data_IF_497255019619
#
_entry.id   IF_497255019619
#
_cell.length_a   1.000
_cell.length_b   1.000
_cell.length_c   1.000
_cell.angle_alpha   90.00
_cell.angle_beta   90.00
_cell.angle_gamma   90.00
#
_symmetry.space_group_name_H-M   'P 1'
#
loop_
_entity.id
_entity.type
_entity.pdbx_description
1 polymer ?
#
# COMPACT_ATOMS: atom_id res chain seq x y z
N UNK A 1 -12.12 -71.13 63.65
CA UNK A 1 -11.25 -72.49 62.69
C UNK A 1 -11.68 -71.73 61.11
N UNK A 2 -10.41 -72.49 60.47
CA UNK A 2 -8.95 -73.17 61.15
C UNK A 2 -7.56 -72.63 60.01
N UNK A 3 -7.02 -72.67 60.84
CA UNK A 3 -5.51 -72.23 60.37
C UNK A 3 -5.12 -74.17 60.32
N UNK A 4 -4.13 -74.66 59.10
CA UNK A 4 -2.69 -74.68 59.58
C UNK A 4 -1.52 -74.24 58.65
N UNK A 5 -0.51 -74.07 58.97
CA UNK A 5 0.57 -74.11 58.32
C UNK A 5 1.29 -73.93 57.01
N UNK A 6 2.90 -73.74 57.46
CA UNK A 6 4.00 -73.41 56.88
C UNK A 6 4.89 -74.85 56.26
N UNK A 7 5.87 -74.00 55.39
CA UNK A 7 7.37 -73.85 56.01
C UNK A 7 8.20 -73.43 55.69
N UNK A 8 9.40 -73.47 56.36
CA UNK A 8 10.60 -72.65 55.91
C UNK A 8 11.77 -73.86 56.59
N UNK A 9 13.03 -73.54 56.29
CA UNK A 9 13.73 -71.82 55.88
C UNK A 9 14.53 -71.39 54.71
N UNK A 10 15.63 -71.14 54.10
CA UNK A 10 17.30 -71.37 54.68
C UNK A 10 17.61 -70.25 54.37
N UNK A 11 18.56 -69.79 55.10
CA UNK A 11 19.70 -68.76 54.53
C UNK A 11 20.88 -68.88 53.48
N UNK A 12 21.02 -67.60 53.07
CA UNK A 12 22.50 -67.29 53.55
C UNK A 12 22.95 -65.60 53.75
N UNK A 13 24.15 -65.00 53.78
CA UNK A 13 24.12 -63.62 54.70
C UNK A 13 25.12 -63.19 54.38
N UNK A 14 25.17 -61.58 54.56
CA UNK A 14 25.58 -60.41 54.50
C UNK A 14 25.37 -59.73 52.96
N UNK A 15 25.94 -58.27 52.70
CA UNK A 15 26.70 -57.33 54.04
C UNK A 15 26.01 -56.35 53.13
N UNK A 16 25.65 -55.31 54.29
CA UNK A 16 25.44 -54.19 54.43
C UNK A 16 26.41 -53.19 55.25
N UNK A 17 27.06 -51.90 54.96
CA UNK A 17 26.56 -50.99 54.13
C UNK A 17 27.88 -50.56 53.41
N UNK A 18 27.27 -49.03 51.82
CA UNK A 18 28.04 -48.55 51.96
C UNK A 18 27.80 -47.27 51.35
N UNK A 19 28.23 -45.99 51.21
CA UNK A 19 27.69 -44.79 51.46
C UNK A 19 27.97 -43.99 50.43
N UNK A 20 26.34 -44.25 49.61
CA UNK A 20 26.75 -43.48 48.10
C UNK A 20 25.93 -41.69 48.10
N UNK A 21 26.44 -41.02 48.69
CA UNK A 21 26.02 -39.39 48.66
C UNK A 21 26.88 -39.08 47.74
N UNK A 22 25.80 -38.32 46.97
CA UNK A 22 26.04 -37.19 46.65
C UNK A 22 27.00 -36.86 45.45
N UNK A 23 27.00 -36.40 44.19
CA UNK A 23 27.86 -36.53 42.98
C UNK A 23 27.42 -35.84 41.51
N UNK A 24 25.93 -35.37 41.49
CA UNK A 24 25.14 -34.79 40.57
C UNK A 24 25.63 -33.10 40.70
N UNK A 25 25.63 -32.52 41.60
CA UNK A 25 25.59 -31.10 41.76
C UNK A 25 26.10 -30.00 41.46
N UNK A 26 28.02 -31.00 41.13
CA UNK A 26 28.74 -29.30 40.87
C UNK A 26 28.08 -29.56 39.14
N UNK A 27 28.13 -31.05 38.58
CA UNK A 27 27.75 -31.05 36.95
C UNK A 27 26.30 -30.04 36.57
N UNK A 28 25.58 -30.26 37.39
CA UNK A 28 23.94 -29.86 37.08
C UNK A 28 24.19 -28.03 37.33
N UNK A 29 24.79 -27.95 38.51
CA UNK A 29 25.28 -25.94 38.95
C UNK A 29 26.23 -25.56 37.67
N UNK A 30 27.00 -26.05 36.62
CA UNK A 30 27.70 -25.88 36.32
C UNK A 30 26.72 -25.47 34.56
N UNK A 31 25.92 -26.71 34.53
CA UNK A 31 25.06 -26.86 33.52
C UNK A 31 23.97 -25.53 33.56
N UNK A 32 23.53 -25.11 35.00
CA UNK A 32 22.60 -24.22 35.22
C UNK A 32 23.38 -22.91 34.84
N UNK A 33 24.29 -22.73 35.19
CA UNK A 33 25.48 -21.66 35.06
C UNK A 33 25.72 -21.44 33.72
N UNK A 34 26.09 -21.98 32.75
CA UNK A 34 26.33 -22.50 31.63
C UNK A 34 25.12 -21.99 30.60
N UNK A 35 23.91 -22.15 31.53
CA UNK A 35 22.58 -22.17 30.75
C UNK A 35 22.17 -20.78 30.67
N UNK A 36 22.31 -19.78 32.61
CA UNK A 36 21.74 -18.52 32.94
C UNK A 36 22.95 -17.80 31.48
N UNK A 37 24.11 -18.05 31.37
CA UNK A 37 25.10 -17.22 31.05
C UNK A 37 24.14 -17.10 29.23
N UNK A 38 23.89 -18.68 28.71
CA UNK A 38 23.95 -18.65 27.41
C UNK A 38 22.49 -17.84 26.98
N UNK A 39 21.43 -17.66 28.01
CA UNK A 39 20.37 -17.02 28.15
C UNK A 39 20.37 -15.73 28.23
N UNK A 40 21.24 -15.02 29.03
CA UNK A 40 21.88 -13.42 29.09
C UNK A 40 22.65 -13.29 27.97
N UNK A 41 23.39 -13.90 27.26
CA UNK A 41 23.80 -14.04 25.99
C UNK A 41 22.77 -13.98 24.56
N UNK A 42 21.82 -14.76 24.78
CA UNK A 42 21.28 -14.80 23.72
C UNK A 42 20.17 -13.42 23.51
N UNK A 43 19.48 -13.18 25.19
CA UNK A 43 18.85 -11.80 25.44
C UNK A 43 19.44 -10.89 25.04
N UNK A 44 20.44 -10.28 25.43
CA UNK A 44 21.68 -9.74 25.15
C UNK A 44 21.61 -9.71 23.56
N UNK A 45 22.05 -10.64 22.71
CA UNK A 45 21.87 -10.55 21.51
C UNK A 45 20.90 -9.95 20.69
N UNK A 46 19.30 -10.88 21.14
CA UNK A 46 18.42 -9.88 20.52
C UNK A 46 17.93 -8.65 20.81
N UNK A 47 18.37 -8.72 21.94
CA UNK A 47 18.55 -7.02 22.63
C UNK A 47 18.91 -5.88 21.77
N UNK A 48 20.41 -6.41 21.35
CA UNK A 48 20.68 -5.68 20.07
C UNK A 48 20.61 -5.65 18.79
N UNK A 49 20.01 -6.89 18.53
CA UNK A 49 19.08 -7.04 17.10
C UNK A 49 17.97 -6.31 16.81
N UNK A 50 17.27 -6.30 17.81
CA UNK A 50 15.68 -5.49 18.05
C UNK A 50 16.30 -3.80 18.13
N UNK A 51 17.39 -3.49 18.77
CA UNK A 51 17.99 -2.18 18.74
C UNK A 51 19.02 -1.37 17.30
N UNK A 52 18.87 -2.83 16.61
CA UNK A 52 19.52 -2.48 14.93
C UNK A 52 17.94 -2.97 14.04
N UNK A 53 17.12 -3.26 14.29
CA UNK A 53 15.76 -4.07 13.44
C UNK A 53 14.70 -2.99 13.48
N UNK A 54 14.84 -1.77 14.52
CA UNK A 54 14.35 -0.57 14.77
C UNK A 54 14.94 0.41 13.30
N UNK A 55 15.79 0.33 13.06
CA UNK A 55 16.46 0.63 11.57
C UNK A 55 15.99 0.43 10.62
N UNK A 56 14.35 0.16 10.85
CA UNK A 56 13.47 -0.02 9.56
C UNK A 56 13.66 1.68 8.67
N UNK A 57 13.60 2.42 10.03
CA UNK A 57 13.48 4.18 9.34
C UNK A 57 15.17 4.68 8.68
N UNK A 58 15.93 3.71 7.96
CA UNK A 58 16.34 4.60 7.12
C UNK A 58 15.88 5.51 5.76
N UNK A 59 14.54 6.36 6.25
CA UNK A 59 13.83 6.89 5.10
C UNK A 59 14.07 8.45 5.85
N UNK A 60 14.74 8.59 7.28
CA UNK A 60 15.13 9.85 7.67
C UNK A 60 16.78 10.48 7.41
N UNK A 61 17.27 9.37 6.56
CA UNK A 61 18.39 9.75 5.56
C UNK A 61 18.52 9.74 4.08
N UNK A 62 17.09 9.74 3.94
CA UNK A 62 16.56 9.77 2.30
C UNK A 62 16.94 11.21 2.01
N UNK A 63 18.08 11.87 1.54
CA UNK A 63 18.26 13.42 1.43
C UNK A 63 17.10 13.94 0.80
N UNK A 64 16.46 15.65 1.08
CA UNK A 64 15.56 16.23 0.65
C UNK A 64 15.75 16.60 -0.87
N UNK A 65 17.24 16.65 -0.80
CA UNK A 65 17.84 16.99 -2.28
C UNK A 65 17.07 15.44 -3.55
N UNK A 66 17.28 14.39 -2.80
CA UNK A 66 17.16 13.64 -4.42
C UNK A 66 15.65 13.39 -4.14
N UNK A 67 14.36 13.57 -3.43
CA UNK A 67 13.24 13.78 -3.27
C UNK A 67 13.27 15.08 -4.33
N UNK A 68 13.75 16.26 -4.29
CA UNK A 68 13.55 17.41 -4.91
C UNK A 68 13.87 17.21 -6.33
N UNK A 69 15.03 16.47 -6.53
CA UNK A 69 15.02 16.01 -8.22
C UNK A 69 14.02 15.17 -8.41
N UNK A 70 13.60 14.44 -7.74
CA UNK A 70 12.62 13.29 -8.59
C UNK A 70 11.17 14.37 -8.69
N UNK A 71 10.71 14.84 -7.64
CA UNK A 71 10.25 16.05 -7.73
C UNK A 71 9.71 17.07 -8.94
N UNK A 72 11.13 17.67 -9.24
CA UNK A 72 11.61 18.71 -10.53
C UNK A 72 11.59 17.85 -11.46
N UNK A 73 11.99 16.59 -11.95
CA UNK A 73 11.88 15.77 -13.20
C UNK A 73 10.56 15.66 -13.67
N UNK A 74 9.63 15.58 -12.53
CA UNK A 74 8.17 15.31 -12.55
C UNK A 74 7.56 16.51 -13.14
N UNK A 75 7.61 17.60 -12.54
CA UNK A 75 7.42 18.95 -12.47
C UNK A 75 7.38 19.15 -14.08
N UNK A 76 8.76 19.32 -14.32
CA UNK A 76 9.38 18.97 -15.91
C UNK A 76 8.72 18.88 -16.90
N UNK A 77 8.35 17.35 -16.54
CA UNK A 77 7.85 16.22 -18.06
C UNK A 77 6.06 16.88 -17.94
N UNK A 78 5.64 17.46 -16.85
CA UNK A 78 4.03 18.23 -17.04
C UNK A 78 3.89 19.25 -17.68
N UNK A 79 5.31 20.11 -17.37
CA UNK A 79 5.43 21.38 -18.55
C UNK A 79 5.42 21.19 -19.35
N UNK A 80 5.99 20.52 -19.93
CA UNK A 80 6.45 19.93 -21.33
C UNK A 80 5.57 19.54 -21.78
N UNK A 81 4.43 18.86 -21.54
CA UNK A 81 3.00 18.15 -22.20
C UNK A 81 2.10 19.36 -22.23
N UNK A 82 2.00 20.58 -21.20
CA UNK A 82 1.26 21.32 -20.78
C UNK A 82 1.86 22.07 -22.34
N UNK A 83 2.49 22.30 -22.52
CA UNK A 83 3.28 23.02 -23.50
C UNK A 83 2.92 22.49 -24.87
N UNK A 84 3.34 21.07 -25.41
CA UNK A 84 2.76 20.12 -26.48
C UNK A 84 1.42 20.67 -26.75
N UNK A 85 0.67 20.28 -25.60
CA UNK A 85 -0.90 20.76 -25.42
C UNK A 85 -1.30 22.17 -26.37
N UNK A 86 -0.56 23.17 -25.63
CA UNK A 86 -0.70 24.48 -25.88
C UNK A 86 -0.20 24.88 -27.48
N UNK A 87 0.97 24.24 -28.11
CA UNK A 87 1.30 24.15 -29.56
C UNK A 87 0.02 23.43 -30.33
N UNK A 88 -0.42 21.97 -29.80
CA UNK A 88 -1.50 21.12 -30.79
C UNK A 88 -2.74 22.24 -30.49
N UNK A 89 -3.02 22.86 -29.70
CA UNK A 89 -4.40 23.92 -29.74
C UNK A 89 -4.47 25.44 -31.08
N UNK A 90 -2.84 25.86 -30.77
CA UNK A 90 -2.83 26.46 -31.71
C UNK A 90 -2.22 26.12 -33.93
N UNK A 91 -2.07 24.46 -33.66
CA UNK A 91 -1.99 23.92 -34.63
C UNK A 91 -3.24 23.61 -35.23
N UNK A 92 -4.07 23.37 -34.36
CA UNK A 92 -5.75 23.02 -34.80
C UNK A 92 -6.05 24.17 -35.19
N UNK A 93 -6.03 25.51 -34.80
CA UNK A 93 -6.81 26.34 -35.02
C UNK A 93 -6.38 26.95 -36.42
N UNK A 94 -5.09 26.48 -36.49
CA UNK A 94 -4.59 26.71 -37.79
C UNK A 94 -5.72 25.97 -39.14
N UNK A 95 -5.10 24.41 -38.68
CA UNK A 95 -5.59 23.57 -39.55
C UNK A 95 -7.03 23.61 -39.81
N UNK A 96 -8.04 24.39 -38.89
CA UNK A 96 -9.43 24.51 -38.95
C UNK A 96 -9.83 25.85 -40.00
N UNK A 97 -8.90 26.26 -40.80
CA UNK A 97 -8.86 27.52 -41.26
C UNK A 97 -8.35 26.85 -42.75
N UNK A 98 -7.62 26.18 -42.99
CA UNK A 98 -6.82 25.83 -44.23
C UNK A 98 -6.20 24.31 -44.56
N UNK A 99 -6.42 23.28 -43.08
CA UNK A 99 -6.12 22.60 -43.04
C UNK A 99 -7.14 21.17 -43.69
N UNK A 100 -5.97 19.60 -43.58
CA UNK A 100 -7.37 18.64 -44.31
C UNK A 100 -7.77 17.76 -42.99
N UNK A 101 -8.78 17.23 -43.28
CA UNK A 101 -9.68 16.41 -42.23
C UNK A 101 -8.51 15.22 -41.25
N UNK A 102 -7.94 14.72 -42.19
CA UNK A 102 -6.50 13.56 -41.41
C UNK A 102 -6.50 14.45 -40.73
N UNK A 103 -5.66 15.53 -40.93
CA UNK A 103 -4.67 16.37 -40.21
C UNK A 103 -5.35 17.17 -39.11
N UNK A 104 -6.58 17.55 -38.99
CA UNK A 104 -7.16 18.16 -37.83
C UNK A 104 -7.48 16.85 -37.15
N UNK A 105 -8.10 15.97 -37.33
CA UNK A 105 -7.89 14.48 -36.47
C UNK A 105 -7.07 13.61 -36.14
N UNK A 106 -5.89 14.10 -37.15
CA UNK A 106 -4.28 13.61 -36.28
C UNK A 106 -4.24 14.69 -34.88
N UNK A 107 -4.40 16.10 -34.80
CA UNK A 107 -3.78 17.20 -34.44
C UNK A 107 -4.77 16.68 -33.08
N UNK A 108 -6.39 16.67 -33.07
CA UNK A 108 -7.65 16.48 -31.99
C UNK A 108 -6.82 15.29 -31.27
N UNK A 109 -6.94 14.04 -31.72
CA UNK A 109 -6.44 12.61 -31.55
C UNK A 109 -5.36 12.71 -30.28
N UNK A 110 -4.03 13.62 -30.80
CA UNK A 110 -2.99 13.86 -30.01
C UNK A 110 -3.31 14.83 -28.78
N UNK A 111 -4.15 15.58 -28.95
CA UNK A 111 -4.33 16.82 -28.02
C UNK A 111 -5.54 16.06 -26.69
N UNK A 112 -6.33 15.51 -27.37
CA UNK A 112 -6.94 14.19 -26.19
C UNK A 112 -6.59 13.58 -25.86
N UNK A 113 -5.28 12.86 -26.30
CA UNK A 113 -4.06 11.52 -25.54
C UNK A 113 -3.49 12.42 -24.57
N UNK A 114 -3.10 13.93 -25.01
CA UNK A 114 -1.99 14.73 -23.97
C UNK A 114 -2.82 15.22 -22.77
N UNK A 115 -4.06 15.80 -23.09
CA UNK A 115 -5.14 16.40 -22.13
C UNK A 115 -5.36 15.39 -20.90
N UNK A 116 -6.03 13.84 -21.45
CA UNK A 116 -6.34 13.13 -20.54
C UNK A 116 -5.50 12.40 -19.82
N UNK A 117 -4.05 12.90 -20.02
CA UNK A 117 -2.68 12.60 -19.43
C UNK A 117 -2.65 13.48 -17.75
N UNK A 118 -2.82 14.26 -18.33
CA UNK A 118 -2.72 15.55 -17.45
C UNK A 118 -4.17 15.49 -16.65
N UNK A 119 -4.88 14.87 -16.69
CA UNK A 119 -6.60 15.05 -16.36
C UNK A 119 -7.31 16.59 -16.48
N UNK A 120 -7.01 17.09 -17.73
CA UNK A 120 -7.81 18.24 -17.72
C UNK A 120 -8.84 18.06 -19.11
N UNK A 121 -9.21 16.87 -19.61
CA UNK A 121 -9.95 15.68 -20.29
C UNK A 121 -10.56 15.07 -19.22
N UNK A 122 -11.84 14.14 -19.65
CA UNK A 122 -11.92 12.71 -19.54
C UNK A 122 -11.54 11.83 -20.10
N UNK A 123 -11.66 10.85 -19.23
CA UNK A 123 -10.93 9.74 -20.01
C UNK A 123 -11.81 8.02 -19.71
N UNK A 124 -11.60 7.24 -20.74
CA UNK A 124 -12.76 6.18 -21.07
C UNK A 124 -11.56 5.16 -21.47
N UNK A 125 -11.10 4.25 -20.71
CA UNK A 125 -10.92 2.97 -21.74
C UNK A 125 -11.36 1.48 -20.44
N UNK A 126 -10.93 0.19 -20.60
CA UNK A 126 -11.27 -0.89 -19.74
C UNK A 126 -10.54 -0.58 -18.89
N UNK A 127 -10.99 -1.13 -17.35
CA UNK A 127 -10.74 -1.04 -16.41
C UNK A 127 -11.69 -1.72 -14.65
N UNK A 128 -11.91 -0.53 -13.65
CA UNK A 128 -12.45 -1.20 -12.39
C UNK A 128 -13.22 -0.31 -11.97
N UNK A 129 -13.93 -0.57 -11.51
CA UNK A 129 -14.91 0.26 -10.32
C UNK A 129 -14.88 -0.22 -9.28
N UNK A 130 -14.34 0.39 -7.85
CA UNK A 130 -14.30 -0.40 -6.61
C UNK A 130 -15.27 0.10 -5.74
N UNK A 131 -16.31 -0.53 -5.06
CA UNK A 131 -16.63 0.40 -3.40
C UNK A 131 -16.35 0.47 -2.51
N UNK A 132 -16.38 0.98 -1.38
CA UNK A 132 -15.88 1.00 -0.65
C UNK A 132 -16.98 0.92 0.52
N UNK A 133 -17.85 0.26 1.10
CA UNK A 133 -18.56 0.53 2.09
C UNK A 133 -18.06 0.74 3.76
N UNK A 134 -18.45 1.84 4.38
CA UNK A 134 -17.79 1.72 5.75
C UNK A 134 -18.69 2.04 6.83
N UNK A 135 -19.12 1.33 7.01
CA UNK A 135 -20.67 0.95 8.50
C UNK A 135 -20.11 1.10 9.43
N UNK A 136 -18.46 1.38 9.68
CA UNK A 136 -18.29 1.97 10.92
C UNK A 136 -16.98 2.49 10.94
N UNK A 137 -17.20 3.37 10.05
CA UNK A 137 -16.21 4.80 9.52
C UNK A 137 -15.25 4.62 10.23
N UNK A 138 -13.73 2.91 10.07
CA UNK A 138 -12.91 2.62 10.25
C UNK A 138 -12.10 3.02 9.12
N UNK A 139 -12.23 2.89 7.17
CA UNK A 139 -11.56 3.28 6.94
C UNK A 139 -11.03 4.45 6.65
N UNK A 140 -9.99 4.87 7.08
CA UNK A 140 -9.02 6.31 7.40
C UNK A 140 -8.45 6.36 5.73
N UNK A 141 -7.43 7.60 5.80
CA UNK A 141 -7.13 8.04 4.86
C UNK A 141 -5.95 6.85 4.72
N UNK A 142 -4.93 6.15 5.15
CA UNK A 142 -4.18 5.41 4.77
C UNK A 142 -4.52 4.30 4.36
N UNK A 143 -6.18 3.40 4.31
CA UNK A 143 -6.45 2.60 3.42
C UNK A 143 -6.90 2.70 2.14
N UNK A 144 -7.63 3.95 1.83
CA UNK A 144 -7.47 4.57 0.38
C UNK A 144 -5.94 5.04 -0.40
N UNK A 145 -5.41 5.52 0.55
CA UNK A 145 -3.81 5.82 -0.18
C UNK A 145 -3.44 4.23 -0.35
N UNK A 146 -3.08 3.40 0.52
CA UNK A 146 -2.67 2.32 0.09
C UNK A 146 -3.32 1.73 -0.98
N UNK A 147 -4.90 1.60 -1.14
CA UNK A 147 -5.90 1.28 -2.39
C UNK A 147 -5.61 2.11 -3.80
N UNK A 148 -5.13 3.06 -3.60
CA UNK A 148 -4.51 4.47 -4.83
C UNK A 148 -2.95 3.89 -5.47
N UNK A 149 -2.53 3.67 -4.20
CA UNK A 149 -0.66 2.90 -4.34
C UNK A 149 -0.85 1.52 -5.67
N UNK A 150 -1.40 0.80 -5.02
CA UNK A 150 -1.45 -0.75 -5.64
C UNK A 150 -2.01 -1.15 -6.83
N UNK A 151 -3.25 0.50 -6.78
CA UNK A 151 -3.76 0.40 -8.10
C UNK A 151 -2.69 0.71 -9.29
N UNK A 152 -2.06 2.00 -8.93
CA UNK A 152 -0.65 2.22 -9.75
C UNK A 152 0.43 1.78 -9.78
N UNK A 153 0.49 0.75 -8.64
CA UNK A 153 1.83 -0.39 -9.13
C UNK A 153 1.26 -1.55 -9.66
N UNK A 154 -0.12 -1.75 -10.34
CA UNK A 154 -0.74 -2.29 -11.05
C UNK A 154 -1.11 -2.48 -12.42
N UNK A 155 -0.53 -0.56 -12.68
CA UNK A 155 -0.74 0.10 -13.99
C UNK A 155 -1.88 0.40 -14.18
N UNK A 156 -2.66 1.26 -13.09
CA UNK A 156 -3.97 2.07 -13.53
C UNK A 156 -3.26 3.79 -14.36
N UNK A 157 -3.80 3.40 -15.25
CA UNK A 157 -3.53 4.91 -16.08
C UNK A 157 -4.04 6.45 -15.63
N UNK A 158 -5.31 6.30 -15.33
CA UNK A 158 -5.74 7.19 -14.84
C UNK A 158 -6.67 6.98 -13.96
N UNK A 159 -7.28 7.81 -12.59
CA UNK A 159 -8.11 6.98 -11.69
C UNK A 159 -9.10 8.27 -11.03
N UNK A 160 -10.25 8.00 -10.61
CA UNK A 160 -11.03 9.03 -9.67
C UNK A 160 -11.39 8.50 -8.01
N UNK A 161 -11.18 8.80 -7.08
CA UNK A 161 -12.26 8.73 -5.87
C UNK A 161 -13.77 9.79 -5.99
N UNK A 162 -15.00 9.49 -5.60
CA UNK A 162 -15.95 9.60 -4.89
C UNK A 162 -16.55 9.57 -3.99
N UNK A 163 -17.29 9.82 -3.42
CA UNK A 163 -18.20 10.14 -1.82
C UNK A 163 -19.37 9.92 -2.34
N UNK A 164 -20.30 9.33 -0.99
CA UNK A 164 -21.67 9.29 -1.50
C UNK A 164 -22.46 11.07 -1.30
N UNK A 165 -21.83 11.84 -0.63
CA UNK A 165 -21.76 13.12 -1.31
C UNK A 165 -22.07 13.29 -2.24
N UNK A 166 -21.10 13.38 -3.68
CA UNK A 166 -21.81 13.25 -4.52
C UNK A 166 -19.92 14.00 -5.20
N UNK A 167 -19.18 14.63 -4.65
CA UNK A 167 -17.97 14.95 -4.92
C UNK A 167 -17.06 13.96 -5.32
N UNK A 168 -16.37 14.14 -5.91
CA UNK A 168 -15.13 13.52 -6.71
C UNK A 168 -13.62 14.07 -7.03
N UNK A 169 -13.01 13.58 -7.22
CA UNK A 169 -12.01 14.18 -7.18
C UNK A 169 -10.91 13.35 -8.61
N UNK A 170 -10.33 13.95 -9.19
CA UNK A 170 -9.35 13.10 -10.42
C UNK A 170 -7.88 12.97 -9.91
N UNK A 171 -7.57 11.42 -8.84
CA UNK A 171 -6.09 11.78 -8.60
C UNK A 171 -4.86 11.84 -9.74
N UNK A 172 -4.17 12.40 -9.70
CA UNK A 172 -2.85 12.99 -10.26
C UNK A 172 -2.03 12.22 -9.21
N UNK A 173 -0.25 12.86 -9.61
CA UNK A 173 0.59 12.23 -8.87
C UNK A 173 0.65 12.70 -7.92
N UNK A 174 0.34 14.21 -7.19
CA UNK A 174 0.60 14.86 -6.53
C UNK A 174 -0.51 14.76 -5.33
N UNK A 175 -1.32 14.67 -5.99
CA UNK A 175 -2.72 14.00 -4.97
C UNK A 175 -2.73 13.67 -3.69
N UNK A 176 -3.40 13.72 -2.44
CA UNK A 176 -3.53 13.79 -0.95
C UNK A 176 -4.33 13.12 -0.76
N UNK A 177 -4.50 12.21 0.49
CA UNK A 177 -5.59 11.84 1.18
C UNK A 177 -5.01 11.70 2.77
N UNK A 178 -6.23 12.55 3.31
CA UNK A 178 -6.38 13.07 4.96
C UNK A 178 -7.54 12.43 5.34
N UNK A 179 -7.88 12.51 6.93
CA UNK A 179 -8.96 12.22 7.87
C UNK A 179 -9.08 11.08 8.14
N UNK A 180 -9.99 10.51 9.10
CA UNK A 180 -10.33 9.17 9.54
C UNK A 180 -11.19 8.89 8.85
N UNK A 181 -11.71 7.69 9.14
CA UNK A 181 -12.94 6.93 8.34
C UNK A 181 -14.04 7.97 8.55
N UNK A 182 -14.76 7.75 7.59
CA UNK A 182 -16.10 8.81 7.80
C UNK A 182 -16.16 10.32 7.55
N UNK A 183 -14.54 10.90 7.51
CA UNK A 183 -14.40 12.21 6.95
C UNK A 183 -13.06 12.42 6.26
N UNK A 184 -12.94 11.80 5.03
CA UNK A 184 -11.47 11.45 4.48
C UNK A 184 -11.86 13.16 3.35
N UNK A 185 -10.74 13.45 3.46
CA UNK A 185 -10.58 14.55 2.85
C UNK A 185 -9.57 14.12 1.37
N UNK A 186 -9.45 14.68 0.24
CA UNK A 186 -8.88 14.13 -1.36
C UNK A 186 -8.74 15.31 -2.28
N UNK A 187 -7.89 15.99 -1.77
CA UNK A 187 -7.24 17.38 -2.71
C UNK A 187 -8.30 18.70 -2.41
N UNK A 188 -8.29 18.44 -1.06
CA UNK A 188 -9.31 19.92 -0.51
C UNK A 188 -10.72 19.73 -0.70
N UNK A 189 -11.32 18.65 -1.44
CA UNK A 189 -12.37 17.94 -1.18
C UNK A 189 -12.89 16.55 -0.54
N UNK A 190 -13.93 16.82 0.94
CA UNK A 190 -14.42 16.17 1.49
C UNK A 190 -15.33 14.66 1.31
N UNK A 191 -15.17 13.60 1.21
CA UNK A 191 -15.95 12.77 0.69
C UNK A 191 -16.35 11.80 1.80
N UNK A 192 -17.39 11.43 1.73
CA UNK A 192 -18.52 10.92 2.53
C UNK A 192 -18.88 9.32 2.12
N UNK A 193 -18.25 8.56 3.02
CA UNK A 193 -18.59 6.81 3.09
C UNK A 193 -20.20 6.63 2.39
N UNK A 194 -20.08 5.16 1.19
CA UNK A 194 -19.30 4.87 0.89
C UNK A 194 -18.17 5.63 -0.21
N UNK A 195 -17.02 4.81 -0.54
CA UNK A 195 -16.39 5.46 -1.44
C UNK A 195 -16.38 4.36 -2.72
N UNK A 196 -16.03 5.30 -4.00
CA UNK A 196 -15.93 4.92 -5.55
C UNK A 196 -14.94 5.16 -5.72
N UNK A 197 -13.80 3.80 -6.21
CA UNK A 197 -12.96 4.29 -6.88
C UNK A 197 -13.16 3.64 -8.24
N UNK A 198 -12.79 4.74 -9.27
CA UNK A 198 -12.82 3.74 -10.72
C UNK A 198 -11.45 4.19 -10.85
N UNK A 199 -11.21 3.38 -11.77
CA UNK A 199 -9.89 3.13 -12.50
C UNK A 199 -9.49 2.58 -13.85
N UNK A 200 -8.69 3.10 -15.37
CA UNK A 200 -8.52 2.77 -15.80
C UNK A 200 -7.10 1.96 -15.97
N UNK A 201 -7.15 0.60 -16.88
CA UNK A 201 -6.13 -0.37 -16.95
C UNK A 201 -6.24 -1.72 -17.38
N UNK A 202 -5.62 -2.28 -17.25
CA UNK A 202 -5.67 -3.94 -17.02
C UNK A 202 -6.98 -4.32 -16.21
N UNK A 203 -8.31 -4.58 -16.52
CA UNK A 203 -9.05 -4.86 -14.85
C UNK A 203 -8.67 -6.06 -14.89
N UNK A 204 -8.11 -7.41 -15.24
CA UNK A 204 -7.48 -8.27 -14.37
C UNK A 204 -6.10 -8.54 -13.21
N UNK A 205 -5.76 -7.85 -13.96
CA UNK A 205 -4.25 -7.29 -13.24
C UNK A 205 -4.69 -6.20 -11.96
N UNK A 206 -5.34 -5.24 -12.51
CA UNK A 206 -6.04 -4.18 -11.15
C UNK A 206 -6.58 -4.99 -10.37
N UNK A 207 -8.03 -5.82 -10.67
CA UNK A 207 -8.80 -6.66 -9.41
C UNK A 207 -7.01 -7.67 -9.04
N UNK A 208 -6.46 -7.94 -9.53
CA UNK A 208 -5.79 -9.31 -9.17
C UNK A 208 -4.79 -8.91 -8.19
N UNK A 209 -4.11 -7.54 -8.14
CA UNK A 209 -3.29 -6.81 -7.16
C UNK A 209 -4.19 -6.26 -5.46
N UNK A 210 -5.33 -6.30 -5.36
CA UNK A 210 -6.17 -5.67 -4.70
C UNK A 210 -6.69 -6.96 -3.83
N UNK A 211 -6.57 -7.89 -4.42
CA UNK A 211 -6.90 -9.39 -3.86
C UNK A 211 -5.53 -9.96 -3.64
N UNK A 212 -4.35 -9.60 -3.22
CA UNK A 212 -2.86 -10.04 -2.69
C UNK A 212 -3.52 -10.60 -1.36
N UNK A 213 -2.85 -11.58 -0.48
CA UNK A 213 -2.77 -11.99 0.89
C UNK A 213 -2.40 -10.38 1.90
N UNK A 214 -3.28 -9.90 2.74
CA UNK A 214 -2.17 -9.60 3.46
C UNK A 214 -2.98 -7.43 2.86
N UNK A 215 -3.15 -7.85 1.58
CA UNK A 215 -3.28 -6.09 0.72
C UNK A 215 -4.73 -5.44 1.10
N UNK A 216 -4.89 -4.91 0.05
CA UNK A 216 -5.95 -3.67 0.13
C UNK A 216 -7.51 -4.57 0.78
N UNK A 217 -7.86 -5.71 0.50
CA UNK A 217 -9.25 -6.94 0.49
C UNK A 217 -9.57 -6.69 1.80
N UNK A 218 -7.97 -7.48 2.43
CA UNK A 218 -8.39 -7.33 3.59
C UNK A 218 -8.23 -6.28 4.66
N UNK A 219 -7.14 -5.17 4.29
CA UNK A 219 -7.11 -3.65 5.32
C UNK A 219 -8.43 -3.25 5.46
N UNK A 220 -9.16 -2.90 4.23
CA UNK A 220 -10.72 -3.02 4.23
C UNK A 220 -11.43 -3.65 5.39
N UNK A 221 -11.19 -5.02 5.17
CA UNK A 221 -11.97 -6.08 6.20
C UNK A 221 -11.55 -5.56 7.54
N UNK A 222 -10.14 -5.83 8.08
CA UNK A 222 -9.71 -5.16 9.09
C UNK A 222 -9.79 -3.74 9.92
N UNK A 223 -9.98 -2.69 8.86
CA UNK A 223 -10.79 -1.40 9.38
C UNK A 223 -12.17 -1.81 9.45
N UNK A 224 -12.97 -2.28 8.96
CA UNK A 224 -14.35 -2.76 9.20
C UNK A 224 -15.45 -2.82 8.16
N UNK A 225 -14.93 -1.96 7.07
CA UNK A 225 -15.71 -2.27 5.93
C UNK A 225 -15.72 -3.17 4.67
N UNK A 226 -16.10 -3.27 3.53
CA UNK A 226 -15.97 -4.15 3.26
C UNK A 226 -15.60 -3.20 1.57
N UNK A 227 -14.79 -4.26 0.50
CA UNK A 227 -14.17 -3.74 -0.76
C UNK A 227 -15.30 -4.59 -1.73
N UNK A 228 -16.10 -4.04 -2.57
CA UNK A 228 -16.40 -4.69 -4.26
C UNK A 228 -15.09 -4.46 -5.19
N UNK A 229 -14.86 -5.25 -6.63
CA UNK A 229 -14.55 -4.98 -7.21
C UNK A 229 -15.05 -5.61 -8.72
N UNK A 230 -15.86 -4.57 -9.67
CA UNK A 230 -16.21 -4.86 -10.73
C UNK A 230 -15.43 -4.38 -12.15
N UNK A 231 -14.85 -5.57 -12.75
CA UNK A 231 -14.02 -5.50 -13.83
C UNK A 231 -15.18 -4.95 -15.06
N UNK A 232 -15.16 -3.67 -16.07
CA UNK A 232 -15.54 -3.46 -16.70
C UNK A 232 -14.82 -3.78 -18.53
N UNK A 233 -15.05 -3.41 -19.66
CA UNK A 233 -14.54 -3.20 -20.96
C UNK A 233 -14.46 -1.88 -21.06
N UNK A 234 -15.08 -1.06 -20.39
CA UNK A 234 -15.40 0.36 -20.65
C UNK A 234 -15.70 1.00 -18.93
N UNK A 235 -14.86 1.92 -18.77
CA UNK A 235 -15.47 2.67 -17.22
C UNK A 235 -14.71 4.14 -17.54
N UNK A 236 -15.80 5.20 -17.20
CA UNK A 236 -15.33 6.63 -17.40
C UNK A 236 -14.57 7.10 -16.16
N UNK A 237 -13.87 8.17 -16.33
CA UNK A 237 -13.16 8.55 -14.93
C UNK A 237 -13.12 10.23 -15.62
N UNK A 238 -14.52 10.96 -15.80
CA UNK A 238 -15.21 12.34 -15.57
C UNK A 238 -14.16 13.38 -14.89
N UNK A 239 -14.42 13.09 -13.84
CA UNK A 239 -13.73 14.09 -13.29
C UNK A 239 -12.31 14.58 -13.56
N UNK A 240 -11.21 16.07 -13.79
CA UNK A 240 -10.60 16.65 -14.29
C UNK A 240 -9.49 17.26 -13.04
N UNK A 241 -8.67 17.56 -13.32
CA UNK A 241 -7.35 18.30 -12.60
C UNK A 241 -7.74 19.95 -12.50
N UNK A 242 -7.52 20.76 -11.32
CA UNK A 242 -7.95 21.74 -11.48
C UNK A 242 -6.25 22.19 -11.23
N UNK A 243 -5.70 22.88 -12.55
CA UNK A 243 -3.92 22.80 -12.85
C UNK A 243 -3.90 24.36 -12.59
N UNK A 244 -3.46 24.29 -11.27
CA UNK A 244 -2.48 26.09 -10.90
C UNK A 244 -2.31 26.54 -11.97
N UNK A 245 -1.88 27.65 -12.15
CA UNK A 245 -0.87 28.60 -13.01
C UNK A 245 0.38 28.74 -12.36
N UNK A 246 1.64 27.87 -13.12
CA UNK A 246 2.87 27.85 -11.96
C UNK A 246 3.32 29.27 -12.00
N UNK A 247 3.21 29.72 -10.68
CA UNK A 247 3.98 31.69 -10.63
C UNK A 247 5.84 31.52 -11.01
N UNK A 248 6.63 31.10 -11.22
CA UNK A 248 8.09 31.12 -11.57
C UNK A 248 8.52 30.43 -12.33
N UNK A 249 7.69 29.05 -12.54
CA UNK A 249 8.59 28.31 -14.14
C UNK A 249 7.95 28.13 -15.09
N UNK A 250 8.32 28.19 -16.36
CA UNK A 250 7.97 28.49 -17.44
C UNK A 250 8.62 27.29 -18.36
N UNK A 251 7.83 26.59 -19.24
CA UNK A 251 8.38 25.59 -19.83
C UNK A 251 9.84 26.02 -20.44
N UNK A 252 10.30 24.94 -20.93
CA UNK A 252 11.62 25.20 -21.80
C UNK A 252 11.28 25.58 -23.46
N UNK A 253 12.08 26.33 -23.56
CA UNK A 253 12.38 26.86 -25.33
C UNK A 253 12.85 25.61 -25.86
#
# INVERSE_FOLDING_TARGET
MTEPQQPRPAPDTGATPETGTARATRSQRVFLVLAAILVVLLGAGIATQVRTTDTGDDLDSARPADLLVLLDNLNRREAALRQEITELERTLSSLEQEGSEAALEEARTRLYTLSAQLGTEPATGPGVVLTVDDPREGVGSEVLLDMIQELRAAGADTMQIAGANGETVRIGVDSWVTGPGGDIVVDDRRLDAPYTVTAIGDGPTLAAALNIPGGVVDTVARAGGSLSVEQSPQVEVSALREIEPRQYSQPGN
#
